data_IF_968460397578
#
_entry.id   IF_968460397578
#
_cell.length_a   1.000
_cell.length_b   1.000
_cell.length_c   1.000
_cell.angle_alpha   90.00
_cell.angle_beta   90.00
_cell.angle_gamma   90.00
#
_symmetry.space_group_name_H-M   'P 1'
#
loop_
_entity.id
_entity.type
_entity.pdbx_description
1 polymer ?
#
# COMPACT_ATOMS: atom_id res chain seq x y z
N UNK A 1 -9.62 -19.24 -1.95
CA UNK A 1 -9.32 -19.48 -0.72
C UNK A 1 -8.44 -18.51 -0.20
N UNK A 2 -7.67 -17.44 -1.03
CA UNK A 2 -6.75 -16.62 -1.13
C UNK A 2 -6.86 -15.45 -0.58
N UNK A 3 -7.70 -14.61 -0.02
CA UNK A 3 -8.10 -13.80 -0.09
C UNK A 3 -7.91 -13.39 1.41
N UNK A 4 -7.62 -14.35 2.32
CA UNK A 4 -6.90 -14.10 3.73
C UNK A 4 -5.91 -13.93 3.92
N UNK A 5 -4.78 -14.97 2.76
CA UNK A 5 -3.76 -14.79 2.51
C UNK A 5 -3.06 -13.61 2.22
N UNK A 6 -3.54 -12.50 1.53
CA UNK A 6 -3.47 -11.13 1.36
C UNK A 6 -3.37 -10.45 2.52
N UNK A 7 -4.38 -10.28 3.46
CA UNK A 7 -4.55 -9.55 4.47
C UNK A 7 -3.51 -9.92 5.12
N UNK A 8 -2.76 -11.21 5.95
CA UNK A 8 -2.28 -11.86 6.67
C UNK A 8 -0.72 -11.19 6.15
N UNK A 9 -0.05 -11.39 4.91
CA UNK A 9 0.84 -10.82 4.58
C UNK A 9 0.95 -9.06 4.74
N UNK A 10 -0.28 -8.21 3.82
CA UNK A 10 0.05 -7.29 4.55
C UNK A 10 0.36 -6.76 5.74
N UNK A 11 -0.34 -7.66 6.90
CA UNK A 11 -0.18 -7.31 7.86
C UNK A 11 1.13 -7.82 8.39
N UNK A 12 1.82 -8.37 8.29
CA UNK A 12 3.26 -8.85 8.65
C UNK A 12 4.14 -7.44 7.79
N UNK A 13 3.91 -7.08 6.75
CA UNK A 13 4.73 -6.28 6.10
C UNK A 13 4.19 -5.05 6.84
N UNK A 14 3.06 -4.46 7.25
CA UNK A 14 2.80 -3.51 8.08
C UNK A 14 3.62 -3.56 9.49
N UNK A 15 3.47 -4.51 9.83
CA UNK A 15 4.22 -4.90 11.20
C UNK A 15 5.60 -4.39 11.66
N UNK A 16 6.44 -5.14 10.20
CA UNK A 16 7.44 -4.66 10.21
C UNK A 16 7.98 -3.29 9.77
N UNK A 17 7.56 -2.45 8.98
CA UNK A 17 6.98 -1.04 8.67
C UNK A 17 6.91 -0.25 9.87
N UNK A 18 5.90 -0.33 10.88
CA UNK A 18 6.15 0.24 12.22
C UNK A 18 7.52 0.01 13.24
N UNK A 19 8.21 -1.53 13.24
CA UNK A 19 9.14 -1.32 14.04
C UNK A 19 10.21 -0.73 12.87
N UNK A 20 10.16 -0.36 11.51
CA UNK A 20 11.11 0.32 10.77
C UNK A 20 10.81 1.81 10.88
N UNK A 21 9.91 2.49 12.12
CA UNK A 21 9.44 3.81 11.94
C UNK A 21 8.12 4.48 11.08
N UNK A 22 7.36 3.05 10.35
CA UNK A 22 6.31 3.74 9.70
C UNK A 22 5.31 4.00 10.91
N UNK A 23 5.04 5.89 10.80
CA UNK A 23 3.65 6.15 11.88
C UNK A 23 2.53 6.30 11.27
N UNK A 24 1.87 6.32 10.10
CA UNK A 24 0.58 5.77 9.64
C UNK A 24 0.65 6.08 8.17
N UNK A 25 -0.48 4.67 7.69
CA UNK A 25 -1.14 4.61 6.38
C UNK A 25 -2.12 5.10 6.03
N UNK A 26 -2.43 5.47 4.88
CA UNK A 26 -3.93 6.31 4.40
C UNK A 26 -3.80 5.12 3.27
N UNK A 27 -4.97 4.79 2.47
CA UNK A 27 -5.55 4.23 1.54
C UNK A 27 -6.54 5.23 1.41
N UNK A 28 -6.82 5.84 -0.02
CA UNK A 28 -7.88 6.47 -0.46
C UNK A 28 -8.67 5.32 -1.30
N UNK A 29 -9.81 5.00 -0.95
CA UNK A 29 -10.47 4.19 -2.04
C UNK A 29 -11.46 4.81 -2.52
N UNK A 30 -11.60 4.68 -4.27
CA UNK A 30 -12.41 5.68 -4.88
C UNK A 30 -13.98 5.63 -4.71
N UNK A 31 -14.65 4.57 -4.32
CA UNK A 31 -15.68 4.24 -3.88
C UNK A 31 -15.92 3.54 -2.12
N UNK A 32 -16.39 3.87 -1.31
CA UNK A 32 -16.41 3.39 -0.21
C UNK A 32 -17.43 1.88 0.17
N UNK A 33 -18.42 2.49 -0.39
CA UNK A 33 -19.76 1.28 -1.02
C UNK A 33 -19.44 0.30 -1.59
N UNK A 34 -18.42 0.18 -2.52
CA UNK A 34 -18.01 -1.22 -2.71
C UNK A 34 -17.00 -1.60 -2.07
N UNK A 35 -15.98 -1.12 -1.54
CA UNK A 35 -14.73 -1.60 -0.56
C UNK A 35 -14.80 -2.17 -0.15
N UNK A 36 -14.10 -3.67 -0.15
CA UNK A 36 -14.52 -4.78 0.48
C UNK A 36 -12.63 -4.46 1.44
N UNK A 37 -12.71 -5.01 2.75
CA UNK A 37 -11.15 -5.12 3.13
C UNK A 37 -10.79 -6.10 2.47
N UNK A 38 -10.87 -7.55 2.18
CA UNK A 38 -10.48 -8.25 1.36
C UNK A 38 -9.91 -7.45 -0.06
N UNK A 39 -10.66 -6.73 -0.79
CA UNK A 39 -10.42 -6.65 -1.99
C UNK A 39 -9.31 -5.16 -1.98
N UNK A 40 -9.32 -4.55 -0.96
CA UNK A 40 -8.35 -3.38 -0.75
C UNK A 40 -7.11 -4.28 -0.08
N UNK A 41 -7.07 -5.03 0.52
CA UNK A 41 -5.94 -6.23 0.49
C UNK A 41 -5.28 -6.90 -0.49
N UNK A 42 -6.45 -7.51 -1.59
CA UNK A 42 -5.86 -8.03 -2.93
C UNK A 42 -5.36 -6.19 -3.70
N UNK A 43 -5.82 -5.52 -4.05
CA UNK A 43 -5.45 -4.46 -4.36
C UNK A 43 -3.90 -3.99 -3.71
N UNK A 44 -3.99 -3.61 -2.35
CA UNK A 44 -2.46 -3.42 -1.97
C UNK A 44 -1.39 -4.31 -2.13
N UNK A 45 -1.63 -5.84 -2.17
CA UNK A 45 -0.60 -6.37 -2.60
C UNK A 45 -0.22 -6.56 -4.12
N UNK A 46 -0.86 -6.23 -4.84
CA UNK A 46 -0.70 -6.56 -6.36
C UNK A 46 -0.03 -4.61 -6.29
N UNK A 47 -0.36 -3.61 -5.70
CA UNK A 47 0.98 -2.27 -5.57
C UNK A 47 1.86 -2.81 -5.71
N UNK A 48 2.54 -3.63 -4.55
CA UNK A 48 3.71 -4.25 -3.79
C UNK A 48 4.46 -4.94 -4.99
N UNK A 49 3.56 -5.88 -5.45
CA UNK A 49 4.50 -6.94 -6.25
C UNK A 49 4.64 -5.79 -7.77
N UNK A 50 3.99 -5.27 -7.98
CA UNK A 50 4.40 -4.15 -8.85
C UNK A 50 5.57 -3.36 -8.79
N UNK A 51 5.86 -2.81 -7.49
CA UNK A 51 6.95 -1.87 -6.76
C UNK A 51 7.84 -3.38 -7.22
N UNK A 52 8.10 -4.23 -6.26
CA UNK A 52 9.13 -5.47 -6.47
C UNK A 52 9.17 -5.82 -8.13
N UNK A 53 8.34 -5.47 -9.19
CA UNK A 53 9.25 -5.85 -10.65
C UNK A 53 9.74 -4.75 -10.90
N UNK A 54 9.58 -3.14 -10.03
CA UNK A 54 10.47 -2.46 -10.83
C UNK A 54 9.50 -1.22 -11.46
N UNK A 55 8.26 -1.71 -11.17
CA UNK A 55 6.76 -0.52 -11.92
C UNK A 55 6.61 0.22 -11.65
N UNK A 56 7.32 1.01 -10.35
CA UNK A 56 7.31 2.37 -9.84
C UNK A 56 7.89 3.08 -10.51
N UNK A 57 7.27 4.04 -10.25
CA UNK A 57 8.15 5.68 -10.64
C UNK A 57 8.15 6.68 -9.85
N UNK A 58 9.11 7.17 -9.22
CA UNK A 58 9.21 7.61 -8.51
C UNK A 58 8.41 9.05 -8.82
N UNK A 59 7.52 9.48 -7.98
CA UNK A 59 6.90 11.37 -8.20
C UNK A 59 7.99 11.98 -7.98
N UNK A 60 8.25 12.59 -8.86
CA UNK A 60 9.34 14.24 -8.36
C UNK A 60 8.23 15.47 -8.41
N UNK A 61 7.93 16.09 -7.16
CA UNK A 61 7.00 16.99 -6.90
C UNK A 61 7.53 18.72 -7.26
N UNK A 62 8.65 18.45 -7.35
CA UNK A 62 9.42 19.68 -7.58
C UNK A 62 9.39 21.00 -6.58
N UNK A 63 8.68 20.56 -5.35
CA UNK A 63 8.07 21.46 -4.59
C UNK A 63 9.36 21.98 -3.50
N UNK A 64 10.49 21.79 -3.37
CA UNK A 64 11.82 21.94 -3.04
C UNK A 64 12.52 23.51 -3.24
N UNK A 65 11.36 24.21 -4.86
CA UNK A 65 11.99 25.29 -5.40
C UNK A 65 11.68 26.70 -4.73
N UNK A 66 11.27 26.64 -3.34
CA UNK A 66 11.09 27.96 -2.70
C UNK A 66 12.09 28.17 -2.40
N UNK A 67 13.00 29.39 -2.85
CA UNK A 67 14.56 30.32 -2.26
C UNK A 67 13.84 31.05 -1.57
#
# INVERSE_FOLDING_TARGET
MDTHMHCNQLAARFDKMAADGLLDVKFFVRNTDEATAEGVCEEVSRLYEAVARGEEEALDFRDATRA
#
